data_IF_646565506795
#
_entry.id   IF_646565506795
#
_cell.length_a   1.000
_cell.length_b   1.000
_cell.length_c   1.000
_cell.angle_alpha   90.00
_cell.angle_beta   90.00
_cell.angle_gamma   90.00
#
_symmetry.space_group_name_H-M   'P 1'
#
loop_
_entity.id
_entity.type
_entity.pdbx_description
1 polymer ?
#
# COMPACT_ATOMS: atom_id res chain seq x y z
N UNK A 1 -2.17 -11.23 19.23
CA UNK A 1 -0.87 -11.31 18.19
C UNK A 1 -0.17 -10.54 18.67
N UNK A 2 1.29 -10.74 18.61
CA UNK A 2 2.03 -9.19 18.37
C UNK A 2 1.64 -8.58 16.92
N UNK A 3 1.58 -6.84 17.30
CA UNK A 3 1.13 -6.01 16.66
C UNK A 3 2.32 -5.79 15.64
N UNK A 4 1.87 -6.07 14.46
CA UNK A 4 3.31 -5.69 13.35
C UNK A 4 2.71 -4.45 13.05
N UNK A 5 4.00 -3.52 13.17
CA UNK A 5 4.17 -2.59 12.85
C UNK A 5 4.89 -2.15 11.05
N UNK A 6 3.60 -1.25 10.54
CA UNK A 6 3.39 -1.03 9.11
C UNK A 6 4.44 -0.07 9.17
N UNK A 7 5.06 0.31 8.25
CA UNK A 7 6.67 1.15 7.97
C UNK A 7 6.29 1.51 6.57
N UNK A 8 6.72 2.26 5.90
CA UNK A 8 6.94 2.82 4.58
C UNK A 8 8.51 2.62 4.21
N UNK A 9 9.13 2.06 3.26
CA UNK A 9 10.26 1.69 3.08
C UNK A 9 10.64 2.53 1.62
N UNK A 10 11.55 3.57 2.25
CA UNK A 10 12.08 3.89 0.74
C UNK A 10 12.96 2.98 0.06
N UNK A 11 12.88 2.29 -1.26
CA UNK A 11 13.57 1.51 -1.55
C UNK A 11 14.34 2.35 -3.06
N UNK A 12 15.08 1.90 -3.53
CA UNK A 12 15.61 1.40 -5.05
C UNK A 12 15.08 0.62 -5.50
N UNK A 13 14.36 1.40 -7.00
CA UNK A 13 13.02 0.86 -7.90
C UNK A 13 13.41 -1.02 -8.03
N UNK A 14 14.81 -0.93 -8.39
CA UNK A 14 15.40 -2.03 -9.37
C UNK A 14 15.83 -2.88 -8.11
N UNK A 15 16.14 -2.64 -6.76
CA UNK A 15 16.07 -3.60 -5.99
C UNK A 15 15.26 -4.05 -5.09
N UNK A 16 13.77 -3.26 -5.27
CA UNK A 16 12.64 -3.75 -4.95
C UNK A 16 11.97 -4.56 -6.12
N UNK A 17 12.39 -4.59 -7.44
CA UNK A 17 11.93 -5.72 -8.38
C UNK A 17 12.62 -6.82 -8.16
N UNK A 18 14.23 -6.90 -7.73
CA UNK A 18 15.11 -8.00 -7.47
C UNK A 18 14.57 -8.70 -6.61
N UNK A 19 13.76 -8.10 -5.48
CA UNK A 19 13.44 -9.09 -4.18
C UNK A 19 11.92 -9.37 -4.38
N UNK A 20 11.54 -8.72 -5.28
CA UNK A 20 9.93 -9.41 -5.58
C UNK A 20 10.18 -11.15 -6.60
N UNK A 21 10.83 -10.69 -7.39
CA UNK A 21 11.64 -11.75 -8.03
C UNK A 21 12.01 -12.77 -7.40
N UNK A 22 12.86 -12.55 -6.35
CA UNK A 22 13.78 -13.47 -5.38
C UNK A 22 12.73 -14.44 -4.71
N UNK A 23 11.61 -13.50 -4.41
CA UNK A 23 10.61 -13.90 -3.09
C UNK A 23 9.48 -14.54 -3.60
N UNK A 24 9.13 -14.50 -5.57
CA UNK A 24 8.21 -15.28 -6.69
C UNK A 24 9.10 -16.58 -6.58
N UNK A 25 10.51 -16.83 -6.78
CA UNK A 25 11.36 -17.84 -6.86
C UNK A 25 11.32 -19.16 -5.23
N UNK A 26 10.92 -18.50 -4.70
CA UNK A 26 11.03 -19.13 -3.21
C UNK A 26 9.74 -19.66 -3.08
N UNK A 27 8.74 -18.90 -3.75
CA UNK A 27 7.15 -19.19 -3.23
C UNK A 27 6.95 -18.39 -2.15
N UNK A 28 7.29 -16.80 -2.28
CA UNK A 28 7.55 -16.19 -0.75
C UNK A 28 6.57 -14.79 -1.19
N UNK A 29 6.03 -14.17 -0.15
CA UNK A 29 5.20 -12.74 -0.38
C UNK A 29 6.37 -11.75 -0.54
N UNK A 30 6.85 -10.86 -0.91
CA UNK A 30 8.07 -9.69 -0.95
C UNK A 30 7.85 -8.79 0.44
N UNK A 31 7.25 -8.99 1.03
CA UNK A 31 7.05 -8.50 2.56
C UNK A 31 7.54 -9.76 3.27
N UNK A 32 7.28 -11.28 3.06
CA UNK A 32 8.00 -12.02 3.88
C UNK A 32 9.29 -12.19 3.53
N UNK A 33 9.94 -12.45 2.58
CA UNK A 33 11.57 -12.19 2.07
C UNK A 33 12.28 -11.07 2.61
N UNK A 34 11.72 -9.42 2.62
CA UNK A 34 12.10 -8.74 3.31
C UNK A 34 12.36 -9.00 4.67
N UNK A 35 11.33 -9.61 5.74
CA UNK A 35 11.20 -9.70 6.75
C UNK A 35 12.58 -11.05 7.01
N UNK A 36 12.20 -12.11 6.58
CA UNK A 36 13.35 -13.60 6.69
C UNK A 36 14.99 -12.37 6.30
N UNK A 37 15.32 -11.61 5.26
CA UNK A 37 16.47 -11.06 5.34
C UNK A 37 16.64 -9.97 6.39
N UNK A 38 16.32 -9.33 6.84
CA UNK A 38 15.93 -8.51 7.89
C UNK A 38 16.50 -9.17 9.38
N UNK A 39 15.72 -10.34 9.37
CA UNK A 39 15.85 -10.91 10.56
C UNK A 39 17.21 -11.54 10.56
N UNK A 40 17.65 -12.30 9.11
CA UNK A 40 19.22 -12.80 8.71
C UNK A 40 20.38 -12.23 9.13
N UNK A 41 19.91 -10.64 8.54
CA UNK A 41 21.15 -10.05 8.72
C UNK A 41 21.69 -9.26 10.26
N UNK A 42 20.05 -8.77 10.67
CA UNK A 42 20.11 -8.72 13.05
C UNK A 42 20.69 -10.25 12.76
N UNK A 43 20.66 -11.05 12.76
CA UNK A 43 21.44 -12.64 13.57
C UNK A 43 22.64 -12.57 13.22
N UNK A 44 23.29 -12.30 11.92
CA UNK A 44 24.60 -12.19 11.47
C UNK A 44 25.29 -11.37 12.19
N UNK A 45 24.88 -10.00 12.16
CA UNK A 45 25.22 -8.93 12.73
C UNK A 45 25.46 -9.21 14.47
N UNK A 46 25.07 -9.95 15.01
CA UNK A 46 24.60 -10.60 16.84
C UNK A 46 23.72 -9.62 16.82
N UNK A 47 23.05 -8.91 16.65
CA UNK A 47 21.86 -7.84 16.72
C UNK A 47 20.49 -8.42 17.24
N UNK A 48 20.22 -9.52 16.64
CA UNK A 48 18.77 -9.99 16.77
C UNK A 48 17.98 -10.10 18.10
N UNK A 49 17.13 -9.31 18.47
CA UNK A 49 16.55 -9.36 20.35
C UNK A 49 16.37 -10.42 20.82
N UNK A 50 16.50 -11.19 21.60
CA UNK A 50 15.92 -12.21 22.32
C UNK A 50 14.99 -12.61 22.30
N UNK A 51 13.82 -11.46 22.36
CA UNK A 51 12.30 -11.85 22.57
C UNK A 51 11.50 -11.78 21.27
N UNK A 52 12.12 -12.26 20.15
CA UNK A 52 11.80 -12.10 18.84
C UNK A 52 11.01 -13.16 18.49
N UNK A 53 9.65 -13.05 18.41
CA UNK A 53 8.98 -14.42 17.97
C UNK A 53 9.73 -15.01 16.96
N UNK A 54 9.24 -15.96 16.75
CA UNK A 54 9.59 -16.92 15.36
C UNK A 54 8.42 -16.41 14.36
N UNK A 55 9.13 -16.76 12.71
CA UNK A 55 8.34 -16.66 11.45
C UNK A 55 6.99 -17.66 12.04
N UNK A 56 6.09 -16.34 11.64
CA UNK A 56 4.69 -17.25 10.99
C UNK A 56 4.48 -18.10 10.53
N UNK A 57 4.38 -19.16 10.49
CA UNK A 57 3.94 -20.33 9.77
C UNK A 57 3.00 -19.88 8.36
N UNK A 58 3.83 -20.29 7.29
CA UNK A 58 3.09 -20.62 5.91
C UNK A 58 1.39 -21.00 6.15
N UNK A 59 0.37 -20.32 6.11
CA UNK A 59 -1.06 -20.98 6.11
C UNK A 59 -2.14 -19.77 6.10
N UNK A 60 -3.25 -19.92 6.27
CA UNK A 60 -4.21 -19.17 6.28
C UNK A 60 -4.09 -18.62 7.65
N UNK A 61 -4.20 -17.31 8.12
CA UNK A 61 -4.29 -16.84 9.85
C UNK A 61 -5.87 -17.67 10.37
N UNK A 62 -6.00 -17.73 11.20
CA UNK A 62 -7.30 -18.24 12.18
C UNK A 62 -8.76 -17.41 11.70
N UNK A 63 -9.65 -17.76 11.11
CA UNK A 63 -10.32 -16.27 11.11
C UNK A 63 -10.82 -15.54 12.29
N UNK A 64 -10.48 -14.41 12.08
CA UNK A 64 -10.51 -13.41 13.33
C UNK A 64 -11.72 -13.03 13.43
N UNK A 65 -12.00 -13.49 14.62
CA UNK A 65 -13.52 -12.81 15.61
C UNK A 65 -13.92 -11.49 15.25
N UNK A 66 -15.02 -11.20 14.82
CA UNK A 66 -15.72 -10.13 14.70
C UNK A 66 -15.35 -9.03 15.64
N UNK A 67 -14.67 -7.70 15.13
CA UNK A 67 -14.62 -6.63 16.27
C UNK A 67 -13.23 -5.99 15.77
N UNK A 68 -12.77 -6.35 14.77
CA UNK A 68 -11.12 -5.50 14.44
C UNK A 68 -12.12 -4.79 12.87
N UNK A 69 -12.32 -3.28 13.50
CA UNK A 69 -12.47 -2.13 12.50
C UNK A 69 -11.59 -1.89 11.23
N UNK A 70 -12.48 -2.38 10.12
CA UNK A 70 -11.42 -1.91 8.87
C UNK A 70 -11.49 -0.44 8.43
N UNK A 71 -10.24 0.30 8.64
CA UNK A 71 -9.92 1.43 8.52
C UNK A 71 -8.54 1.56 7.24
N UNK A 72 -9.21 1.42 5.82
CA UNK A 72 -8.33 1.53 5.17
C UNK A 72 -9.31 1.27 4.04
N UNK A 73 -10.18 1.68 3.76
CA UNK A 73 -11.10 1.51 2.55
C UNK A 73 -11.94 2.86 2.21
N UNK A 74 -11.07 4.17 2.57
CA UNK A 74 -11.71 5.53 1.86
C UNK A 74 -10.74 6.62 1.89
N UNK A 75 -10.17 6.44 0.89
CA UNK A 75 -9.31 7.46 -0.06
C UNK A 75 -9.10 7.55 -1.53
N UNK A 76 -10.62 7.33 -1.94
CA UNK A 76 -10.68 7.28 -3.48
C UNK A 76 -11.95 8.46 -3.77
N UNK A 77 -11.92 9.24 -3.61
CA UNK A 77 -12.61 10.24 -4.14
C UNK A 77 -12.14 11.46 -3.75
N UNK A 78 -11.70 12.49 -4.33
CA UNK A 78 -11.11 13.83 -4.43
C UNK A 78 -10.61 14.38 -5.57
N UNK A 79 -10.86 14.49 -6.56
CA UNK A 79 -10.70 15.56 -7.25
C UNK A 79 -11.64 15.83 -8.51
N UNK A 80 -12.51 16.87 -7.90
CA UNK A 80 -13.10 17.82 -8.66
C UNK A 80 -11.97 19.00 -9.37
N UNK A 81 -11.65 19.22 -10.07
CA UNK A 81 -10.81 20.82 -10.79
C UNK A 81 -11.98 21.30 -11.37
N UNK A 82 -12.73 22.24 -11.17
CA UNK A 82 -13.68 22.80 -11.78
C UNK A 82 -12.76 23.98 -12.57
N UNK A 83 -12.51 24.63 -13.94
CA UNK A 83 -11.58 25.18 -14.06
C UNK A 83 -13.14 26.24 -15.63
N UNK A 84 -13.23 27.61 -14.53
CA UNK A 84 -14.47 28.09 -15.81
C UNK A 84 -13.34 28.92 -16.80
N UNK A 85 -13.87 29.29 -18.17
CA UNK A 85 -13.66 30.06 -18.87
C UNK A 85 -13.69 30.11 -20.50
N UNK A 86 -14.32 31.06 -20.51
CA UNK A 86 -14.86 32.15 -21.80
C UNK A 86 -15.07 31.45 -23.24
N UNK A 87 -15.82 32.33 -23.85
CA UNK A 87 -16.06 32.61 -25.01
C UNK A 87 -17.90 32.44 -25.66
N UNK A 88 -18.22 33.35 -26.36
CA UNK A 88 -19.42 33.01 -27.38
C UNK A 88 -18.87 32.97 -28.73
N UNK A 89 -20.19 33.00 -29.66
CA UNK A 89 -20.63 33.61 -29.98
C UNK A 89 -21.88 33.76 -31.01
N UNK A 90 -22.87 34.73 -30.85
CA UNK A 90 -23.65 35.08 -31.75
C UNK A 90 -24.97 34.59 -31.89
N UNK A 91 -26.42 35.21 -32.39
CA UNK A 91 -27.11 35.19 -33.06
C UNK A 91 -28.59 34.84 -32.56
N UNK A 92 -30.04 34.98 -32.78
CA UNK A 92 -30.46 36.06 -33.54
C UNK A 92 -31.77 36.23 -32.65
N UNK A 93 -32.34 36.97 -32.47
CA UNK A 93 -33.41 38.24 -32.91
C UNK A 93 -34.62 37.94 -33.22
N UNK A 94 -35.56 38.45 -32.00
CA UNK A 94 -37.06 38.64 -32.57
C UNK A 94 -37.43 39.70 -31.78
N UNK A 95 -38.34 40.98 -32.26
CA UNK A 95 -38.31 41.97 -31.14
C UNK A 95 -39.97 41.71 -30.97
N UNK A 96 -40.28 42.59 -30.01
CA UNK A 96 -41.76 42.62 -29.08
C UNK A 96 -42.70 43.26 -30.30
N UNK A 97 -44.41 42.03 -29.30
CA UNK A 97 -45.22 42.63 -29.99
C UNK A 97 -46.49 42.46 -28.28
N UNK A 98 -47.08 42.85 -27.84
CA UNK A 98 -47.70 44.20 -27.63
C UNK A 98 -48.98 44.16 -26.78
#
# INVERSE_FOLDING_TARGET
>A
MAERKKILLRLDPAVHDALARWAGDELRSTNAQIEFLLRRALSDAGRLPRDTKGMPRRGRPPRRAPGESDQDAESAEDAGDSDGGAGGPDGDGEPPQA
#
